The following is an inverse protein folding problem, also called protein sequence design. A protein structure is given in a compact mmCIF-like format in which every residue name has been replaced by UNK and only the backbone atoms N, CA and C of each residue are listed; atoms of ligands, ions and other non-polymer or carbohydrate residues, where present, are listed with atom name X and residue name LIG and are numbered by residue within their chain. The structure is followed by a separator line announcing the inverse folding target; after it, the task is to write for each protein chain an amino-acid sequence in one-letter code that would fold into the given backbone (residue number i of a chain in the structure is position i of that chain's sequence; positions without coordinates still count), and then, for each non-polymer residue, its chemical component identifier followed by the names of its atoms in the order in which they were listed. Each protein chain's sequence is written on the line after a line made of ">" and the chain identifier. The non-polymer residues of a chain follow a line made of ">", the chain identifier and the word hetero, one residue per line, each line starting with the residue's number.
data_IF_536548685922
#
_entry.id   IF_536548685922
#
_cell.length_a   1.000
_cell.length_b   1.000
_cell.length_c   1.000
_cell.angle_alpha   90.00
_cell.angle_beta   90.00
_cell.angle_gamma   90.00
#
_symmetry.space_group_name_H-M   'P 1'
#
loop_
_entity.id
_entity.type
_entity.pdbx_description
1 polymer ?
#
# COMPACT_ATOMS: atom_id res chain seq x y z
N UNK A 1 -19.67 -12.76 2.93
CA UNK A 1 -18.72 -11.10 2.18
C UNK A 1 -17.25 -10.87 1.87
N UNK A 2 -17.30 -11.04 0.71
CA UNK A 2 -15.39 -10.91 0.61
C UNK A 2 -15.15 -9.53 0.18
N UNK A 3 -13.86 -9.18 1.44
CA UNK A 3 -14.11 -7.50 1.15
C UNK A 3 -12.66 -7.06 0.39
N UNK A 4 -12.89 -6.92 -0.65
CA UNK A 4 -11.57 -6.48 -1.60
C UNK A 4 -10.62 -5.19 -1.12
N UNK A 5 -9.49 -5.25 -0.49
CA UNK A 5 -9.06 -4.02 0.14
C UNK A 5 -7.74 -3.68 -1.17
N UNK A 6 -7.58 -2.07 -1.47
CA UNK A 6 -6.40 -1.80 -1.84
C UNK A 6 -5.36 -1.18 -1.21
N UNK A 7 -3.70 -1.58 -2.04
CA UNK A 7 -3.09 -1.24 -1.09
C UNK A 7 -2.69 0.04 -0.89
N UNK A 8 -2.97 0.92 -0.02
CA UNK A 8 -2.74 2.30 -0.20
C UNK A 8 -0.77 2.67 -0.26
N UNK A 9 0.08 1.58 -0.72
CA UNK A 9 1.30 1.94 -0.54
C UNK A 9 1.66 1.46 -2.03
N UNK A 10 1.47 0.20 -2.86
CA UNK A 10 1.80 -0.06 -4.07
C UNK A 10 0.46 0.33 -5.19
N UNK A 11 -0.54 0.44 -4.57
CA UNK A 11 -2.00 0.22 -5.27
C UNK A 11 -2.55 -0.78 -5.82
N UNK A 12 -2.20 -1.69 -5.64
CA UNK A 12 -2.23 -3.65 -5.92
C UNK A 12 -3.57 -3.53 -5.29
N UNK A 13 -4.14 -4.19 -5.32
CA UNK A 13 -5.43 -5.18 -4.55
C UNK A 13 -4.73 -6.28 -3.32
N UNK A 14 -5.49 -6.33 -2.58
CA UNK A 14 -4.95 -7.55 -1.44
C UNK A 14 -5.70 -8.47 -1.59
N UNK A 15 -5.17 -9.58 -1.44
CA UNK A 15 -6.30 -10.95 -1.46
C UNK A 15 -6.89 -10.85 -0.15
N UNK A 16 -8.21 -11.16 0.11
CA UNK A 16 -8.59 -11.23 1.60
C UNK A 16 -8.03 -12.00 2.37
N UNK A 17 -8.37 -11.80 3.63
CA UNK A 17 -7.45 -12.74 4.91
C UNK A 17 -5.98 -12.17 4.37
N UNK A 18 -5.29 -11.38 3.47
CA UNK A 18 -4.01 -11.54 3.74
C UNK A 18 -3.69 -9.84 3.85
N UNK A 19 -2.48 -9.99 4.43
CA UNK A 19 -1.87 -8.18 4.33
C UNK A 19 -2.02 -7.95 5.63
N UNK A 20 -1.39 -6.16 5.96
CA UNK A 20 -1.49 -5.83 7.58
C UNK A 20 -2.54 -4.26 6.98
N UNK A 21 -2.62 -4.02 8.30
CA UNK A 21 -3.39 -3.06 8.79
C UNK A 21 -2.56 -2.37 9.82
N UNK A 22 -2.13 -1.43 9.06
CA UNK A 22 -1.71 -0.15 10.13
C UNK A 22 -2.84 1.18 10.57
N UNK A 23 -3.32 1.43 11.99
CA UNK A 23 -3.42 2.62 12.51
C UNK A 23 -2.91 3.71 12.76
N UNK A 24 -2.61 4.43 11.86
CA UNK A 24 -1.76 5.83 12.43
C UNK A 24 -2.35 6.44 13.48
N UNK A 25 -1.51 7.22 14.57
CA UNK A 25 -1.90 8.24 15.66
C UNK A 25 -2.93 9.40 15.25
N UNK A 26 -3.21 9.47 14.25
CA UNK A 26 -4.30 10.77 13.60
C UNK A 26 -5.28 9.89 13.51
N UNK A 27 -5.72 8.31 13.49
CA UNK A 27 -6.92 7.57 13.00
C UNK A 27 -6.74 7.05 11.89
N UNK A 28 -5.70 7.70 10.83
CA UNK A 28 -6.33 6.79 9.26
C UNK A 28 -5.57 5.47 9.41
N UNK A 29 -6.83 4.86 8.80
CA UNK A 29 -5.90 3.56 8.43
C UNK A 29 -5.18 3.09 7.19
N UNK A 30 -3.92 2.71 6.93
CA UNK A 30 -3.64 2.25 6.12
C UNK A 30 -3.03 0.14 5.65
N UNK A 31 -3.48 1.15 4.56
CA UNK A 31 -3.79 -1.23 4.17
C UNK A 31 -2.08 -1.74 3.45
N UNK A 32 -1.74 -2.61 3.44
CA UNK A 32 -0.31 -3.10 3.04
C UNK A 32 -0.65 -4.35 2.57
N UNK A 33 -0.24 -4.82 1.49
CA UNK A 33 -0.38 -6.13 0.71
C UNK A 33 0.39 -7.08 1.53
N UNK A 34 2.10 -6.32 1.68
CA UNK A 34 2.84 -7.28 1.90
C UNK A 34 3.68 -6.26 3.15
N UNK A 35 4.38 -6.96 4.03
CA UNK A 35 5.58 -6.43 4.44
C UNK A 35 6.49 -5.68 4.19
N UNK A 36 6.82 -5.86 2.84
CA UNK A 36 8.01 -5.26 1.69
C UNK A 36 7.51 -3.85 1.37
N UNK A 37 5.90 -3.80 1.31
CA UNK A 37 5.21 -2.04 1.41
C UNK A 37 5.23 -1.46 3.16
N UNK A 38 5.07 -2.10 3.51
CA UNK A 38 5.15 -1.15 5.56
C UNK A 38 7.00 -1.19 5.58
N UNK A 39 7.51 -1.82 5.25
CA UNK A 39 8.89 -1.69 5.20
C UNK A 39 9.36 -0.13 4.65
N UNK A 40 8.81 -0.35 3.63
CA UNK A 40 9.21 0.68 2.22
C UNK A 40 8.55 2.12 2.85
N UNK A 41 7.63 2.39 3.45
CA UNK A 41 6.57 2.91 3.71
C UNK A 41 7.24 3.32 5.04
N UNK A 42 7.41 2.70 5.79
CA UNK A 42 8.55 3.41 7.51
C UNK A 42 9.36 3.91 7.09
N UNK A 43 10.85 3.22 6.25
CA UNK A 43 11.44 3.80 5.40
C UNK A 43 11.33 5.71 4.72
N UNK A 44 10.49 6.09 4.57
CA UNK A 44 9.98 7.29 3.93
C UNK A 44 10.12 7.32 2.68
N UNK A 45 10.12 6.22 1.81
CA UNK A 45 10.44 5.98 0.15
C UNK A 45 8.74 6.37 -0.31
N UNK A 46 9.00 7.05 -1.24
CA UNK A 46 8.16 7.28 -1.98
C UNK A 46 7.71 6.25 -3.28
N UNK A 47 6.27 6.26 -3.12
CA UNK A 47 6.08 4.56 -4.00
C UNK A 47 6.03 5.59 -5.67
N UNK A 48 5.50 7.07 -5.51
CA UNK A 48 5.92 7.50 -6.67
C UNK A 48 7.42 7.90 -7.72
N UNK A 49 8.44 7.36 -6.93
CA UNK A 49 9.85 7.18 -7.21
C UNK A 49 10.06 5.13 -7.75
N UNK A 50 9.18 4.34 -7.36
CA UNK A 50 9.26 3.41 -7.37
C UNK A 50 9.02 2.34 -8.62
N UNK A 51 9.43 2.56 -10.07
CA UNK A 51 8.58 1.50 -11.11
C UNK A 51 8.18 0.87 -11.19
N UNK A 52 8.50 -0.06 -9.70
CA UNK A 52 7.55 -1.37 -9.52
C UNK A 52 5.97 -1.07 -8.95
N UNK A 53 5.67 -0.09 -8.64
CA UNK A 53 4.32 0.69 -8.14
C UNK A 53 3.44 0.59 -9.58
N UNK A 54 2.15 0.40 -8.93
CA UNK A 54 1.31 1.14 -9.85
C UNK A 54 0.87 2.87 -10.19
N UNK A 55 1.48 3.23 -8.58
CA UNK A 55 1.07 4.63 -8.77
C UNK A 55 2.39 5.36 -9.52
N UNK A 56 3.28 4.29 -9.58
CA UNK A 56 4.64 5.02 -10.17
C UNK A 56 3.87 5.01 -11.84
N UNK A 57 3.24 4.29 -12.15
CA UNK A 57 2.77 3.86 -13.78
C UNK A 57 1.77 5.00 -14.08
N UNK A 58 0.54 5.55 -13.19
CA UNK A 58 -0.73 6.36 -13.35
C UNK A 58 -0.07 7.58 -13.22
N UNK A 59 1.40 8.16 -12.48
CA UNK A 59 1.89 9.42 -12.79
C UNK A 59 1.91 10.08 -13.99
N UNK A 60 2.68 9.25 -14.75
CA UNK A 60 3.24 9.09 -16.05
C UNK A 60 2.40 9.30 -17.25
N UNK A 61 1.32 8.96 -17.14
CA UNK A 61 -0.25 8.82 -18.00
C UNK A 61 -0.45 10.01 -18.36
#
# INVERSE_FOLDING_TARGET
>A
MVMFRTCSYCGKEIEPGTGLMFVKNDGSILWFCSSKCFKLWRMGRDPRKLKWTKKYTVLRK
#
